data_IF_286202666888
#
_entry.id   IF_286202666888
#
_cell.length_a   1.000
_cell.length_b   1.000
_cell.length_c   1.000
_cell.angle_alpha   90.00
_cell.angle_beta   90.00
_cell.angle_gamma   90.00
#
_symmetry.space_group_name_H-M   'P 1'
#
loop_
_entity.id
_entity.type
_entity.pdbx_description
1 polymer ?
#
# COMPACT_ATOMS: atom_id res chain seq x y z
N UNK A 1 -15.94 -1.76 11.50
CA UNK A 1 -14.83 -1.06 11.93
C UNK A 1 -13.80 -0.16 10.22
N UNK A 2 -13.45 0.58 10.38
CA UNK A 2 -13.03 1.32 9.16
C UNK A 2 -11.43 1.02 8.89
N UNK A 3 -11.35 0.38 7.68
CA UNK A 3 -10.27 0.27 6.66
C UNK A 3 -9.28 1.47 7.08
N UNK A 4 -9.11 2.37 6.79
CA UNK A 4 -8.40 4.01 6.48
C UNK A 4 -8.13 4.24 8.18
N UNK A 5 -8.73 3.77 8.94
CA UNK A 5 -8.40 4.56 10.08
C UNK A 5 -7.08 3.01 10.68
N UNK A 6 -7.28 1.96 10.37
CA UNK A 6 -6.00 1.54 10.33
C UNK A 6 -4.93 1.20 9.85
N UNK A 7 -5.26 1.70 8.47
CA UNK A 7 -4.44 2.05 7.64
C UNK A 7 -3.07 3.29 8.16
N UNK A 8 -4.20 4.29 8.46
CA UNK A 8 -3.46 5.10 9.28
C UNK A 8 -2.57 5.41 10.73
N UNK A 9 -2.82 4.11 11.11
CA UNK A 9 -2.50 3.75 12.71
C UNK A 9 -1.15 3.15 12.18
N UNK A 10 -1.23 2.47 10.53
CA UNK A 10 0.49 1.83 10.39
C UNK A 10 0.79 3.07 9.75
N UNK A 11 0.49 4.20 9.76
CA UNK A 11 1.16 4.97 8.83
C UNK A 11 1.00 5.59 7.46
N UNK A 12 0.19 5.21 6.88
CA UNK A 12 -0.51 4.98 5.70
C UNK A 12 -1.50 6.08 5.46
N UNK A 13 -1.27 6.84 3.88
CA UNK A 13 -1.89 8.00 4.06
C UNK A 13 -2.94 7.62 2.57
N UNK A 14 -3.95 8.24 2.13
CA UNK A 14 -4.58 7.86 0.76
C UNK A 14 -3.99 8.76 -0.34
N UNK A 15 -3.97 8.17 -1.36
CA UNK A 15 -3.18 9.58 -2.56
C UNK A 15 -4.00 8.86 -3.48
N UNK A 16 -4.44 9.89 -4.32
CA UNK A 16 -5.30 9.91 -5.57
C UNK A 16 -4.65 10.45 -7.05
N UNK A 17 -4.81 9.57 -8.04
CA UNK A 17 -4.59 10.57 -9.22
C UNK A 17 -5.79 11.25 -9.81
N UNK A 18 -5.14 12.41 -10.68
CA UNK A 18 -5.96 13.18 -11.11
C UNK A 18 -7.60 12.63 -12.15
N UNK A 19 -7.34 11.07 -12.24
CA UNK A 19 -8.39 10.35 -12.74
C UNK A 19 -9.44 9.97 -11.60
N UNK A 20 -8.89 9.99 -10.41
CA UNK A 20 -9.80 9.82 -9.16
C UNK A 20 -9.80 7.95 -8.65
N UNK A 21 -8.43 7.77 -9.34
CA UNK A 21 -8.37 6.93 -9.01
C UNK A 21 -7.41 6.99 -7.07
N UNK A 22 -7.19 5.81 -6.45
CA UNK A 22 -6.93 5.74 -5.25
C UNK A 22 -5.97 4.97 -4.58
N UNK A 23 -4.94 5.04 -3.99
CA UNK A 23 -4.20 4.08 -3.10
C UNK A 23 -3.82 4.62 -1.43
N UNK A 24 -3.38 3.65 -0.78
CA UNK A 24 -2.75 4.04 -0.21
C UNK A 24 -1.67 4.17 0.12
N UNK A 25 -0.54 4.82 0.40
CA UNK A 25 0.64 4.92 0.23
C UNK A 25 1.61 5.60 1.95
N UNK A 26 2.87 4.97 1.63
CA UNK A 26 3.14 5.11 3.23
C UNK A 26 5.24 5.19 2.32
N UNK A 27 5.89 6.45 2.82
CA UNK A 27 7.24 6.47 2.88
C UNK A 27 7.86 5.47 3.80
N UNK A 28 8.77 4.93 3.37
CA UNK A 28 9.64 3.84 4.20
C UNK A 28 11.06 3.88 3.42
N UNK A 29 11.94 3.51 4.06
CA UNK A 29 13.04 2.63 3.57
C UNK A 29 13.45 1.83 3.49
N UNK A 30 13.83 1.88 2.02
CA UNK A 30 14.04 0.23 1.64
C UNK A 30 15.32 -0.15 1.13
N UNK A 31 16.20 -1.30 1.86
CA UNK A 31 17.29 -1.83 1.47
C UNK A 31 18.56 -0.18 1.45
N UNK A 32 18.42 0.84 2.75
CA UNK A 32 18.96 1.99 2.56
C UNK A 32 19.09 3.19 1.71
N UNK A 33 17.46 3.01 1.11
CA UNK A 33 17.19 4.22 0.05
C UNK A 33 15.76 4.70 0.36
N UNK A 34 15.30 5.75 0.15
CA UNK A 34 14.23 6.25 0.63
C UNK A 34 13.56 5.79 -0.37
N UNK A 35 11.77 4.92 0.12
CA UNK A 35 10.93 4.89 -1.59
C UNK A 35 9.24 5.17 -0.36
N UNK A 36 8.73 4.77 -1.42
CA UNK A 36 7.68 4.63 -0.97
C UNK A 36 6.84 3.23 -0.85
N UNK A 37 5.94 2.75 -0.25
CA UNK A 37 5.00 1.47 -0.37
C UNK A 37 3.48 1.85 -0.63
N UNK A 38 2.98 1.29 -2.26
CA UNK A 38 1.58 1.25 -2.50
C UNK A 38 0.75 0.54 -2.28
N UNK A 39 -0.24 0.72 -1.54
CA UNK A 39 -1.07 -0.59 -1.82
C UNK A 39 -2.54 -0.38 -2.31
N UNK A 40 -3.22 -1.51 -3.00
CA UNK A 40 -4.81 -1.32 -4.23
C UNK A 40 -5.37 -2.99 -3.74
N UNK A 41 -6.83 -2.32 -3.94
CA UNK A 41 -7.63 -3.89 -3.95
C UNK A 41 -6.79 -4.58 -5.38
N UNK A 42 -6.79 -5.95 -5.19
CA UNK A 42 -6.29 -6.59 -6.49
C UNK A 42 -7.12 -6.71 -7.56
N UNK A 43 -8.18 -6.54 -7.51
CA UNK A 43 -8.46 -6.46 -9.12
C UNK A 43 -9.45 -5.31 -9.85
N UNK A 44 -9.52 -4.50 -8.70
CA UNK A 44 -10.46 -3.32 -9.36
C UNK A 44 -9.72 -1.72 -8.56
N UNK A 45 -7.62 -1.94 -9.18
CA UNK A 45 -7.59 -0.39 -9.00
C UNK A 45 -8.45 0.48 -7.92
N UNK A 46 -8.11 0.43 -7.13
CA UNK A 46 -9.01 1.02 -5.66
C UNK A 46 -8.70 0.47 -4.38
N UNK A 47 -9.30 1.52 -3.26
CA UNK A 47 -8.62 1.07 -2.03
C UNK A 47 -9.49 -0.14 -1.42
N UNK A 48 -8.79 -1.08 -0.55
CA UNK A 48 -9.37 -2.16 -0.02
C UNK A 48 -10.21 -1.74 1.05
N UNK A 49 -11.30 -2.81 1.05
CA UNK A 49 -12.57 -1.79 1.95
C UNK A 49 -12.94 -2.77 2.74
N UNK A 50 -11.95 -4.16 2.96
CA UNK A 50 -11.48 -4.87 4.72
C UNK A 50 -10.24 -5.19 4.30
N UNK A 51 -10.34 -5.82 5.74
CA UNK A 51 -9.24 -6.55 6.23
C UNK A 51 -9.15 -7.74 5.42
N UNK A 52 -9.92 -8.41 4.76
CA UNK A 52 -10.01 -9.45 3.99
C UNK A 52 -10.19 -9.50 3.04
N UNK A 53 -9.99 -8.62 2.32
CA UNK A 53 -9.85 -7.83 0.97
C UNK A 53 -8.58 -8.01 0.23
N UNK A 54 -8.66 -8.97 -0.77
CA UNK A 54 -7.20 -9.06 -1.61
C UNK A 54 -6.34 -7.80 -1.86
N UNK A 55 -5.12 -7.63 -1.63
CA UNK A 55 -4.40 -6.44 -2.40
C UNK A 55 -3.26 -6.58 -3.15
N UNK A 56 -2.99 -5.76 -3.97
CA UNK A 56 -1.77 -5.83 -4.37
C UNK A 56 -0.97 -4.71 -3.65
N UNK A 57 0.50 -5.33 -3.80
CA UNK A 57 1.38 -3.80 -2.88
C UNK A 57 2.77 -3.41 -3.74
N UNK A 58 3.45 -2.79 -3.69
CA UNK A 58 4.27 -2.32 -4.75
C UNK A 58 5.15 -1.51 -3.87
N UNK A 59 6.41 -1.09 -4.11
CA UNK A 59 7.31 -0.43 -3.98
C UNK A 59 7.93 0.39 -4.57
N UNK A 60 8.00 1.21 -4.71
CA UNK A 60 8.92 2.66 -5.69
C UNK A 60 9.82 3.61 -5.28
N UNK A 61 11.00 3.26 -5.61
CA UNK A 61 11.86 4.56 -5.25
C UNK A 61 11.24 5.91 -5.33
N UNK A 62 11.51 6.71 -3.76
CA UNK A 62 10.87 8.06 -3.83
C UNK A 62 11.49 9.20 -5.16
N UNK A 63 12.48 9.34 -5.37
CA UNK A 63 13.44 10.11 -6.03
C UNK A 63 12.38 9.88 -7.71
N UNK A 64 13.11 8.65 -7.79
CA UNK A 64 12.60 8.54 -9.28
C UNK A 64 12.08 8.13 -9.78
N UNK A 65 10.66 7.43 -8.81
CA UNK A 65 9.21 6.68 -9.38
C UNK A 65 9.88 5.45 -10.12
N UNK A 66 11.07 4.95 -9.81
CA UNK A 66 10.88 3.53 -10.12
C UNK A 66 10.61 2.30 -9.54
N UNK A 67 9.93 1.74 -9.86
CA UNK A 67 9.69 -0.01 -9.28
C UNK A 67 10.90 -0.53 -8.55
N UNK A 68 11.04 -1.25 -7.54
CA UNK A 68 12.33 -1.49 -7.10
C UNK A 68 12.41 -2.46 -6.47
N UNK A 69 10.73 -3.28 -6.05
CA UNK A 69 10.40 -4.58 -5.85
C UNK A 69 9.29 -5.34 -6.61
N UNK A 70 9.15 -6.52 -7.24
CA UNK A 70 7.65 -6.73 -8.26
C UNK A 70 6.76 -6.60 -7.14
N UNK A 71 5.57 -5.99 -8.28
CA UNK A 71 4.27 -6.15 -7.19
C UNK A 71 4.11 -7.28 -6.81
N UNK A 72 3.54 -7.42 -5.12
CA UNK A 72 3.17 -8.81 -4.91
C UNK A 72 1.70 -8.72 -4.34
N UNK A 73 0.69 -10.07 -4.62
CA UNK A 73 -0.58 -10.25 -3.88
C UNK A 73 -0.54 -10.71 -3.23
N UNK A 74 -1.07 -10.39 -2.05
CA UNK A 74 -1.23 -11.09 -0.58
C UNK A 74 -2.99 -10.79 -0.54
N UNK A 75 -3.34 -12.51 -0.11
CA UNK A 75 -4.65 -12.74 -0.11
C UNK A 75 -5.75 -12.08 0.67
N UNK A 76 -5.29 -11.66 1.72
CA UNK A 76 -5.90 -10.12 2.42
C UNK A 76 -5.04 -8.82 2.84
N UNK A 77 -5.67 -8.01 3.25
CA UNK A 77 -5.19 -6.92 3.45
C UNK A 77 -4.41 -7.07 4.98
N UNK A 78 -5.09 -7.85 5.99
CA UNK A 78 -4.68 -8.64 7.21
C UNK A 78 -3.02 -9.07 6.71
N UNK A 79 -3.59 -9.88 5.98
CA UNK A 79 -2.09 -10.71 6.10
C UNK A 79 -0.67 -9.81 5.75
N UNK A 80 -0.90 -9.28 4.85
CA UNK A 80 0.10 -8.27 4.56
C UNK A 80 0.61 -7.49 5.78
N UNK A 81 -0.63 -6.56 6.39
CA UNK A 81 -0.28 -5.87 7.93
C UNK A 81 0.40 -6.88 9.34
N UNK A 82 -0.04 -8.28 9.01
CA UNK A 82 0.28 -8.67 9.95
C UNK A 82 1.97 -9.20 9.78
N UNK A 83 2.46 -8.78 8.49
CA UNK A 83 3.81 -8.99 8.08
C UNK A 83 4.84 -7.36 8.78
N UNK A 84 4.23 -6.46 8.82
CA UNK A 84 4.76 -5.15 9.27
C UNK A 84 5.08 -5.20 10.96
N UNK A 85 6.16 -5.04 11.34
CA UNK A 85 6.90 -4.97 12.92
C UNK A 85 6.14 -3.70 13.15
N UNK A 86 5.54 -3.40 14.36
CA UNK A 86 5.27 -1.87 14.78
C UNK A 86 5.87 -1.59 15.90
#
# INVERSE_FOLDING_TARGET
MKVDKIMADYGFSISSSCSGFEWYKKNIRHKGQDAFITITGNEDSGLPESLDDPILVEIYDLDSGNELEKSQSFNSLKSFLDTLVL
#
